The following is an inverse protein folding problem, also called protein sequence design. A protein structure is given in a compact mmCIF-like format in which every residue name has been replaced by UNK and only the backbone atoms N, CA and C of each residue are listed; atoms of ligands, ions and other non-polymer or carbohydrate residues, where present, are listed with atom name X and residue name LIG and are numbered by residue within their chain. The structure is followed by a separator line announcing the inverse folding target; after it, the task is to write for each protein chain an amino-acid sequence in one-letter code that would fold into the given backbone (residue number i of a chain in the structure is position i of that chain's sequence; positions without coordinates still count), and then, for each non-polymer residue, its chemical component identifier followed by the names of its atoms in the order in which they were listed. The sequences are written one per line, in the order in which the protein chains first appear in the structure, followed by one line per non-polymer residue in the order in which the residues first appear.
data_IF_236208575172
#
_entry.id   IF_236208575172
#
_cell.length_a   1.000
_cell.length_b   1.000
_cell.length_c   1.000
_cell.angle_alpha   90.00
_cell.angle_beta   90.00
_cell.angle_gamma   90.00
#
_symmetry.space_group_name_H-M   'P 1'
#
loop_
_entity.id
_entity.type
_entity.pdbx_description
1 polymer ?
#
# COMPACT_ATOMS: atom_id res chain seq x y z
N UNK A 1 -27.32 3.24 -14.23
CA UNK A 1 -26.03 2.89 -14.59
C UNK A 1 -26.36 1.29 -15.36
N UNK A 2 -26.33 1.23 -16.70
CA UNK A 2 -26.08 0.15 -17.29
C UNK A 2 -25.11 -0.74 -17.21
N UNK A 3 -24.75 -1.49 -16.37
CA UNK A 3 -23.70 -2.48 -16.15
C UNK A 3 -23.73 -3.55 -17.44
N UNK A 4 -22.61 -3.53 -18.70
CA UNK A 4 -23.12 -4.52 -19.84
C UNK A 4 -22.05 -4.69 -20.70
N UNK A 5 -21.76 -3.16 -21.01
CA UNK A 5 -20.83 -3.58 -22.48
C UNK A 5 -19.19 -4.33 -22.17
N UNK A 6 -18.60 -3.76 -21.35
CA UNK A 6 -17.28 -4.04 -21.04
C UNK A 6 -17.35 -5.83 -20.49
N UNK A 7 -18.12 -6.42 -19.59
CA UNK A 7 -18.06 -7.92 -18.96
C UNK A 7 -18.67 -8.42 -20.76
N UNK A 8 -19.88 -8.11 -21.30
CA UNK A 8 -19.82 -8.86 -22.47
C UNK A 8 -18.45 -8.84 -23.64
N UNK A 9 -17.80 -7.46 -23.65
CA UNK A 9 -16.94 -7.59 -24.68
C UNK A 9 -15.42 -8.64 -23.59
N UNK A 10 -15.16 -8.36 -22.62
CA UNK A 10 -14.71 -9.44 -22.13
C UNK A 10 -14.71 -10.54 -22.20
N UNK A 11 -15.96 -11.63 -22.32
CA UNK A 11 -16.23 -12.89 -22.22
C UNK A 11 -15.95 -12.82 -23.74
N UNK A 12 -16.36 -12.23 -24.63
CA UNK A 12 -15.79 -12.26 -26.42
C UNK A 12 -14.49 -12.81 -26.12
N UNK A 13 -13.32 -11.79 -25.77
CA UNK A 13 -12.19 -11.83 -26.14
C UNK A 13 -11.57 -13.15 -25.15
N UNK A 14 -11.99 -13.62 -24.50
CA UNK A 14 -11.55 -14.75 -23.50
C UNK A 14 -12.12 -15.93 -24.64
N UNK A 15 -12.72 -15.97 -25.12
CA UNK A 15 -13.70 -17.36 -26.02
C UNK A 15 -12.70 -17.24 -27.10
N UNK A 16 -12.14 -15.99 -28.13
CA UNK A 16 -11.16 -16.25 -28.79
C UNK A 16 -9.61 -16.47 -28.77
N UNK A 17 -9.13 -17.04 -27.44
CA UNK A 17 -8.14 -17.25 -27.11
C UNK A 17 -7.83 -18.87 -27.04
N UNK A 18 -6.61 -18.96 -27.74
CA UNK A 18 -5.74 -20.62 -27.64
C UNK A 18 -6.14 -21.12 -26.26
N UNK A 19 -7.12 -22.52 -26.27
CA UNK A 19 -6.57 -23.45 -25.43
C UNK A 19 -5.29 -23.43 -24.24
N UNK A 20 -4.59 -23.66 -25.20
CA UNK A 20 -2.77 -23.41 -24.51
C UNK A 20 -3.00 -22.55 -23.95
N UNK A 21 -3.67 -21.40 -24.10
CA UNK A 21 -3.85 -19.86 -22.66
C UNK A 21 -4.79 -19.93 -21.29
N UNK A 22 -5.85 -20.98 -21.77
CA UNK A 22 -6.70 -20.64 -20.86
C UNK A 22 -6.28 -20.83 -19.48
N UNK A 23 -5.59 -21.87 -19.08
CA UNK A 23 -4.92 -21.66 -17.77
C UNK A 23 -4.08 -20.43 -16.97
N UNK A 24 -3.50 -20.17 -18.11
CA UNK A 24 -3.00 -18.99 -17.40
C UNK A 24 -3.90 -17.89 -17.31
N UNK A 25 -4.97 -17.55 -17.97
CA UNK A 25 -5.96 -16.62 -18.22
C UNK A 25 -7.11 -16.97 -16.95
N UNK A 26 -7.56 -18.36 -16.30
CA UNK A 26 -8.00 -18.56 -15.27
C UNK A 26 -7.21 -18.40 -14.44
N UNK A 27 -5.99 -18.49 -14.26
CA UNK A 27 -5.01 -18.09 -12.81
C UNK A 27 -4.92 -16.79 -12.64
N UNK A 28 -4.89 -15.92 -13.97
CA UNK A 28 -4.80 -14.58 -13.83
C UNK A 28 -6.39 -13.92 -13.04
N UNK A 29 -7.08 -14.04 -14.16
CA UNK A 29 -8.73 -13.89 -13.27
C UNK A 29 -8.99 -14.01 -11.77
N UNK A 30 -8.34 -15.50 -11.62
CA UNK A 30 -8.64 -16.01 -10.19
C UNK A 30 -8.07 -15.27 -8.92
N UNK A 31 -6.61 -14.97 -9.31
CA UNK A 31 -5.95 -14.23 -8.76
C UNK A 31 -6.92 -12.89 -8.34
N UNK A 32 -7.34 -11.99 -9.85
CA UNK A 32 -7.70 -11.01 -9.46
C UNK A 32 -9.10 -10.80 -8.32
N UNK A 33 -9.83 -11.70 -8.62
CA UNK A 33 -11.12 -12.65 -7.62
C UNK A 33 -10.26 -12.39 -6.36
N UNK A 34 -9.33 -13.32 -5.60
CA UNK A 34 -8.99 -13.61 -4.26
C UNK A 34 -8.60 -12.96 -4.10
N UNK A 35 -7.19 -12.69 -4.59
CA UNK A 35 -6.60 -11.28 -4.10
C UNK A 35 -6.87 -9.81 -3.60
N UNK A 36 -7.77 -9.59 -4.80
CA UNK A 36 -8.48 -8.19 -4.52
C UNK A 36 -9.56 -8.44 -3.27
N UNK A 37 -9.65 -9.05 -2.95
CA UNK A 37 -10.56 -9.76 -1.48
C UNK A 37 -9.59 -9.71 -0.35
N UNK A 38 -8.66 -10.13 -0.64
CA UNK A 38 -7.81 -10.17 0.33
C UNK A 38 -6.94 -8.98 0.90
N UNK A 39 -6.88 -8.40 -0.28
CA UNK A 39 -6.29 -6.53 -0.46
C UNK A 39 -7.19 -5.55 0.12
N UNK A 40 -8.30 -5.76 0.36
CA UNK A 40 -9.37 -4.79 1.24
C UNK A 40 -8.42 -5.09 2.43
N UNK A 41 -7.54 -4.54 2.96
CA UNK A 41 -6.70 -4.62 4.02
C UNK A 41 -7.44 -3.84 5.34
N UNK A 42 -8.39 -4.76 6.12
CA UNK A 42 -9.19 -4.34 6.77
C UNK A 42 -8.35 -3.50 7.88
N UNK A 43 -9.38 -2.30 8.68
CA UNK A 43 -8.25 -1.21 9.65
C UNK A 43 -7.71 -2.39 10.82
N UNK A 44 -8.53 -3.70 10.91
CA UNK A 44 -8.07 -4.37 11.70
C UNK A 44 -6.87 -5.11 11.70
N UNK A 45 -6.19 -5.59 10.19
CA UNK A 45 -4.92 -5.81 9.35
C UNK A 45 -3.44 -4.45 9.47
N UNK A 46 -4.24 -3.54 9.80
CA UNK A 46 -3.35 -2.39 10.30
C UNK A 46 -3.00 -2.11 11.66
N UNK A 47 -3.91 -2.12 12.29
CA UNK A 47 -3.94 -2.61 14.03
C UNK A 47 -3.19 -3.05 14.74
N UNK A 48 -3.25 -4.49 13.66
CA UNK A 48 -2.49 -5.44 14.30
C UNK A 48 -0.86 -5.17 15.28
N UNK A 49 -0.62 -4.37 13.95
CA UNK A 49 0.95 -3.85 14.42
C UNK A 49 1.33 -2.49 15.04
N UNK A 50 -0.46 -2.00 15.20
CA UNK A 50 -0.06 -0.46 15.99
C UNK A 50 -0.32 -0.92 17.80
N UNK A 51 -0.98 -1.67 18.13
CA UNK A 51 -1.16 -2.36 19.01
C UNK A 51 0.48 -2.29 20.29
N UNK A 52 2.07 -2.43 19.68
CA UNK A 52 2.50 -1.83 20.27
C UNK A 52 3.00 -0.61 20.80
N UNK A 53 1.96 0.45 20.24
CA UNK A 53 1.93 1.41 20.68
C UNK A 53 1.33 1.92 21.80
N UNK A 54 0.14 1.33 22.07
CA UNK A 54 -0.72 0.82 23.02
C UNK A 54 -0.46 0.11 24.59
N UNK A 55 0.72 -0.37 23.79
CA UNK A 55 1.36 -1.40 25.31
C UNK A 55 2.87 -0.48 25.65
N UNK A 56 2.94 0.59 25.04
CA UNK A 56 3.95 1.63 25.33
C UNK A 56 3.40 2.35 26.40
N UNK A 57 4.46 2.69 27.54
CA UNK A 57 3.85 3.81 28.85
C UNK A 57 4.57 5.09 28.04
N UNK A 58 2.89 6.04 28.22
CA UNK A 58 2.94 6.99 28.05
C UNK A 58 4.16 8.44 28.13
N UNK A 59 4.89 7.84 29.42
CA UNK A 59 5.93 8.20 29.26
C UNK A 59 7.53 7.86 28.57
N UNK A 60 7.40 6.77 28.33
CA UNK A 60 8.28 6.48 27.15
C UNK A 60 7.67 7.09 25.75
N UNK A 61 6.20 6.82 25.05
CA UNK A 61 6.36 7.13 24.03
C UNK A 61 6.65 8.89 23.86
N UNK A 62 6.14 9.84 24.98
CA UNK A 62 6.51 11.22 25.39
C UNK A 62 8.24 11.21 24.80
N UNK A 63 8.85 10.65 25.48
CA UNK A 63 10.61 10.44 25.37
C UNK A 63 10.82 10.45 23.77
N UNK A 64 10.27 9.16 23.20
CA UNK A 64 10.49 8.88 22.28
C UNK A 64 9.78 10.06 20.69
N UNK A 65 8.54 10.63 21.11
CA UNK A 65 8.41 11.78 20.14
C UNK A 65 8.86 12.85 20.45
N UNK A 66 9.72 12.98 21.37
CA UNK A 66 10.78 14.79 21.91
C UNK A 66 11.99 14.26 21.16
N UNK A 67 12.78 12.84 21.31
CA UNK A 67 14.08 12.41 20.41
C UNK A 67 13.95 12.15 19.29
N UNK A 68 12.36 11.87 18.45
CA UNK A 68 12.28 11.74 17.27
C UNK A 68 12.22 13.17 16.45
N UNK A 69 11.21 14.52 17.09
CA UNK A 69 11.21 15.70 17.26
C UNK A 69 12.73 16.33 16.86
N UNK A 70 13.44 15.93 18.05
CA UNK A 70 14.64 17.03 17.92
C UNK A 70 15.48 16.56 16.67
N UNK A 71 15.86 14.77 16.61
CA UNK A 71 16.40 14.68 15.24
C UNK A 71 16.46 15.13 13.60
N UNK A 72 14.61 14.85 13.79
CA UNK A 72 14.20 15.62 12.39
C UNK A 72 14.72 16.99 12.26
N UNK A 73 14.52 18.23 13.54
CA UNK A 73 14.59 19.17 13.56
C UNK A 73 16.42 19.39 13.71
N UNK A 74 17.26 19.04 13.62
CA UNK A 74 18.92 18.86 13.24
C UNK A 74 19.13 18.01 12.17
N UNK A 75 18.36 17.60 11.68
CA UNK A 75 18.65 16.70 10.34
C UNK A 75 18.40 17.64 9.10
N UNK A 76 17.36 18.67 9.20
CA UNK A 76 16.94 19.59 8.44
C UNK A 76 17.96 21.12 9.26
N UNK A 77 18.26 21.07 9.58
CA UNK A 77 19.90 22.33 10.12
C UNK A 77 20.89 21.89 9.43
N UNK A 78 21.26 21.21 9.01
CA UNK A 78 21.90 20.40 8.47
C UNK A 78 22.07 20.75 7.16
N UNK A 79 20.84 20.76 5.91
CA UNK A 79 20.80 20.98 5.14
C UNK A 79 20.66 22.42 4.50
N UNK A 80 20.96 23.58 4.68
CA UNK A 80 20.39 24.83 4.42
C UNK A 80 21.70 25.51 4.31
N UNK A 81 23.22 25.01 4.41
CA UNK A 81 24.35 25.66 4.42
C UNK A 81 24.97 25.32 3.35
N UNK A 82 25.06 24.13 2.61
CA UNK A 82 25.97 23.33 1.34
C UNK A 82 25.38 24.43 0.33
N UNK A 83 24.20 24.86 0.15
CA UNK A 83 23.48 25.18 -1.31
C UNK A 83 23.26 26.98 -1.33
N UNK A 84 24.30 27.12 -0.67
CA UNK A 84 24.71 29.22 -0.70
C UNK A 84 26.47 28.88 -1.27
N UNK A 85 26.76 28.45 -1.68
CA UNK A 85 27.92 28.44 -2.41
C UNK A 85 28.30 28.21 -3.77
N UNK A 86 27.23 28.78 -4.52
CA UNK A 86 27.67 29.09 -5.54
C UNK A 86 27.08 30.40 -6.64
N UNK A 87 28.43 30.86 -6.55
CA UNK A 87 28.87 32.19 -7.43
C UNK A 87 27.78 33.31 -7.90
#
# INVERSE_FOLDING_TARGET
MKPSNLRSKLLKEIDLIPEAKLEEIYNFIHHFRVCVEASQSTPEQIMEFAGCWDDMPDETFSDFNEEITTRRQQAFLGRRSDETSLS
#
